data_IF_842018888202
#
_entry.id   IF_842018888202
#
_cell.length_a   1.000
_cell.length_b   1.000
_cell.length_c   1.000
_cell.angle_alpha   90.00
_cell.angle_beta   90.00
_cell.angle_gamma   90.00
#
_symmetry.space_group_name_H-M   'P 1'
#
loop_
_entity.id
_entity.type
_entity.pdbx_description
1 polymer ?
#
# COMPACT_ATOMS: atom_id res chain seq x y z
N UNK A 1 -9.54 21.92 5.28
CA UNK A 1 -9.47 21.13 6.47
C UNK A 1 -7.90 20.04 5.68
N UNK A 2 -7.06 19.58 5.98
CA UNK A 2 -5.84 19.27 5.33
C UNK A 2 -5.86 17.88 6.15
N UNK A 3 -5.82 16.86 5.28
CA UNK A 3 -5.61 15.08 5.82
C UNK A 3 -4.33 15.15 4.74
N UNK A 4 -3.31 14.27 5.32
CA UNK A 4 -2.44 14.11 4.69
C UNK A 4 -2.03 12.72 4.97
N UNK A 5 -1.57 11.53 3.82
CA UNK A 5 -1.16 10.75 4.76
C UNK A 5 0.06 10.81 4.06
N UNK A 6 1.44 10.31 4.92
CA UNK A 6 3.10 10.35 4.76
C UNK A 6 3.70 9.17 4.80
N UNK A 7 2.55 7.91 5.63
CA UNK A 7 3.19 6.47 4.72
C UNK A 7 1.31 5.87 5.43
N UNK A 8 1.47 4.58 4.34
CA UNK A 8 2.42 4.03 2.73
C UNK A 8 2.16 5.54 1.83
N UNK A 9 3.02 5.17 1.00
CA UNK A 9 3.14 6.48 -0.17
C UNK A 9 2.40 5.00 -1.38
N UNK A 10 2.43 6.34 -2.81
CA UNK A 10 1.72 5.43 -3.92
C UNK A 10 2.78 4.73 -4.28
N UNK A 11 1.68 3.35 -4.20
CA UNK A 11 2.68 1.98 -4.95
C UNK A 11 3.74 1.53 -3.60
N UNK A 12 3.44 2.20 -2.67
CA UNK A 12 4.23 1.01 -2.00
C UNK A 12 3.83 -0.29 -1.46
N UNK A 13 5.01 -1.06 -1.35
CA UNK A 13 4.57 -2.37 -0.95
C UNK A 13 4.62 -2.40 0.88
N UNK A 14 2.86 -2.74 0.86
CA UNK A 14 2.69 -2.65 2.49
C UNK A 14 2.14 -4.43 3.19
N UNK A 15 2.65 -4.21 4.27
CA UNK A 15 2.30 -6.31 5.15
C UNK A 15 0.72 -6.20 5.33
N UNK A 16 0.43 -7.03 6.32
CA UNK A 16 -0.46 -6.83 7.15
C UNK A 16 0.11 -7.08 8.51
N UNK A 17 -0.90 -6.24 9.41
CA UNK A 17 -1.46 -5.38 9.35
C UNK A 17 -0.77 -3.67 8.22
N UNK A 18 -1.83 -3.11 7.79
CA UNK A 18 -1.18 -1.89 6.67
C UNK A 18 -0.96 -1.01 7.83
N UNK A 19 0.11 0.20 8.09
CA UNK A 19 0.28 0.87 8.60
C UNK A 19 -0.16 2.20 7.71
N UNK A 20 -1.03 3.01 8.52
CA UNK A 20 -0.93 4.26 7.99
C UNK A 20 -0.18 5.53 9.45
N UNK A 21 -0.08 6.42 9.09
CA UNK A 21 0.56 7.35 9.78
C UNK A 21 0.64 8.56 8.75
N UNK A 22 0.16 9.74 9.34
CA UNK A 22 0.40 11.40 8.73
C UNK A 22 -0.08 12.40 9.55
N UNK A 23 -0.52 13.68 8.98
CA UNK A 23 -0.65 14.34 9.50
C UNK A 23 -2.27 15.03 9.20
N UNK A 24 -3.17 14.87 10.40
CA UNK A 24 -4.49 15.69 10.02
C UNK A 24 -4.83 16.36 11.10
N UNK A 25 -6.70 16.50 11.08
CA UNK A 25 -7.43 17.28 11.84
C UNK A 25 -9.08 16.93 11.61
N UNK A 26 -9.59 16.77 12.74
CA UNK A 26 -11.07 16.33 11.98
C UNK A 26 -11.79 16.62 12.98
N UNK A 27 -13.38 17.18 12.87
CA UNK A 27 -14.13 17.15 13.81
C UNK A 27 -14.28 16.25 14.78
N UNK A 28 -14.28 16.78 15.96
CA UNK A 28 -13.89 16.05 17.51
C UNK A 28 -12.81 15.40 17.72
N UNK A 29 -11.84 15.70 16.72
CA UNK A 29 -10.40 15.00 16.68
C UNK A 29 -10.38 13.46 16.07
N UNK A 30 -11.55 13.29 15.31
CA UNK A 30 -11.77 12.10 14.51
C UNK A 30 -11.69 11.84 13.16
N UNK A 31 -10.47 10.84 12.71
CA UNK A 31 -10.72 10.64 11.09
C UNK A 31 -11.54 9.20 10.77
N UNK A 32 -11.53 9.30 9.90
CA UNK A 32 -12.06 7.89 9.42
C UNK A 32 -11.36 7.50 8.44
N UNK A 33 -10.98 5.89 8.74
CA UNK A 33 -10.18 5.08 7.47
C UNK A 33 -10.74 4.00 6.52
N UNK A 34 -10.69 3.87 5.72
CA UNK A 34 -10.82 3.10 4.84
C UNK A 34 -9.94 2.25 3.61
N UNK A 35 -9.28 0.74 3.92
CA UNK A 35 -8.59 0.46 2.80
C UNK A 35 -9.84 -0.89 2.26
N UNK A 36 -9.48 -0.85 0.52
CA UNK A 36 -10.30 -1.73 -0.07
C UNK A 36 -9.72 -1.99 -1.18
N UNK A 37 -10.42 -3.13 -2.17
CA UNK A 37 -9.92 -3.45 -3.28
C UNK A 37 -11.19 -2.92 -4.55
N UNK A 38 -12.37 -2.44 -3.74
CA UNK A 38 -13.29 -2.27 -4.60
C UNK A 38 -14.43 -3.59 -4.41
N UNK A 39 -13.97 -4.77 -4.11
CA UNK A 39 -14.62 -5.92 -4.12
C UNK A 39 -15.00 -5.76 -2.26
N UNK A 40 -14.02 -5.67 -1.33
CA UNK A 40 -14.29 -5.49 -0.48
C UNK A 40 -13.64 -4.13 0.57
N UNK A 41 -13.82 -4.02 2.00
CA UNK A 41 -13.31 -2.74 2.47
C UNK A 41 -12.82 -3.18 3.98
N UNK A 42 -12.05 -2.90 4.81
CA UNK A 42 -12.17 -2.81 5.99
C UNK A 42 -11.98 -1.45 6.66
N UNK A 43 -12.80 -0.86 7.31
CA UNK A 43 -12.76 0.59 7.60
C UNK A 43 -12.54 0.49 9.28
N UNK A 44 -12.67 2.05 9.58
CA UNK A 44 -12.28 2.56 10.85
C UNK A 44 -12.17 4.07 11.36
N UNK A 45 -11.89 4.25 12.46
CA UNK A 45 -12.00 5.34 12.79
C UNK A 45 -10.20 5.68 13.64
N UNK A 46 -9.51 6.94 13.42
CA UNK A 46 -8.32 6.99 14.15
C UNK A 46 -8.67 8.09 15.20
N UNK A 47 -7.64 8.33 16.02
CA UNK A 47 -8.32 9.56 16.64
C UNK A 47 -7.01 10.77 15.92
N UNK A 48 -7.38 11.94 15.71
CA UNK A 48 -6.04 12.81 15.14
C UNK A 48 -6.20 14.08 16.56
N UNK A 49 -4.85 14.09 16.72
CA UNK A 49 -4.61 15.45 18.30
C UNK A 49 -5.27 16.37 17.72
N UNK A 50 -5.95 17.26 18.21
CA UNK A 50 -6.55 18.44 18.09
C UNK A 50 -7.44 18.93 17.23
N UNK A 51 -8.58 19.97 17.88
CA UNK A 51 -9.71 20.25 17.09
C UNK A 51 -9.96 20.67 15.59
N UNK A 52 -10.95 21.43 15.49
CA UNK A 52 -11.05 21.96 14.29
C UNK A 52 -10.47 23.07 14.41
N UNK A 53 -9.09 22.95 13.06
CA UNK A 53 -8.06 23.43 12.70
C UNK A 53 -7.15 23.58 13.12
N UNK A 54 -6.54 22.58 14.21
CA UNK A 54 -5.45 21.91 14.87
C UNK A 54 -5.17 20.09 14.09
N UNK A 55 -4.01 20.33 13.41
CA UNK A 55 -3.27 19.36 13.22
C UNK A 55 -2.31 18.78 14.07
N UNK A 56 -2.51 17.59 14.01
CA UNK A 56 -1.23 16.99 14.89
C UNK A 56 -0.78 15.35 13.74
N UNK A 57 -0.20 14.25 14.34
CA UNK A 57 -0.17 13.46 13.90
C UNK A 57 -0.86 12.35 14.59
N UNK A 58 -1.01 11.41 13.26
CA UNK A 58 -2.01 10.41 13.35
C UNK A 58 -1.32 9.05 13.04
N UNK A 59 -1.17 7.95 13.63
CA UNK A 59 -1.02 6.47 13.40
C UNK A 59 -2.11 5.68 13.51
N UNK A 60 -2.54 4.41 12.86
CA UNK A 60 -2.99 3.41 12.89
C UNK A 60 -3.05 2.13 12.40
N UNK A 61 -2.98 0.97 12.78
CA UNK A 61 -2.57 -0.18 11.62
C UNK A 61 -4.10 -0.99 11.46
N UNK A 62 -4.23 -1.35 10.18
CA UNK A 62 -5.20 -1.62 9.60
C UNK A 62 -4.99 -3.25 9.69
N UNK A 63 -5.44 -3.69 10.28
CA UNK A 63 -5.44 -5.50 10.41
C UNK A 63 -6.72 -6.13 9.04
N UNK A 64 -5.98 -6.17 7.85
CA UNK A 64 -6.77 -6.61 6.25
C UNK A 64 -6.61 -8.19 6.27
N UNK A 65 -6.78 -8.78 7.72
CA UNK A 65 -6.38 -10.57 7.35
C UNK A 65 -7.85 -11.33 7.05
N UNK A 66 -9.05 -10.46 7.50
CA UNK A 66 -10.24 -10.46 7.30
C UNK A 66 -11.04 -10.06 6.41
N UNK A 67 -10.16 -9.67 5.18
CA UNK A 67 -11.28 -8.90 4.01
C UNK A 67 -10.76 -9.31 2.62
N UNK A 68 -11.89 -10.10 2.27
CA UNK A 68 -11.60 -10.56 0.65
C UNK A 68 -11.08 -10.34 -0.42
N UNK A 69 -9.88 -9.15 -0.48
CA UNK A 69 -9.91 -8.64 -1.69
C UNK A 69 -9.63 -10.19 -2.83
N UNK A 70 -9.70 -9.22 -3.71
CA UNK A 70 -9.60 -10.01 -4.95
C UNK A 70 -7.81 -9.33 -5.46
N UNK A 71 -7.89 -7.83 -5.34
CA UNK A 71 -6.94 -7.60 -6.14
C UNK A 71 -5.34 -7.46 -5.16
N UNK A 72 -4.73 -6.93 -5.98
CA UNK A 72 -3.19 -6.57 -4.53
C UNK A 72 -3.09 -5.42 -4.56
N UNK A 73 -3.27 -4.53 -5.76
CA UNK A 73 -3.54 -3.02 -6.02
C UNK A 73 -4.45 -2.76 -4.61
N UNK A 74 -4.52 -2.32 -3.70
CA UNK A 74 -5.55 -1.53 -2.36
C UNK A 74 -5.22 -0.06 -2.29
N UNK A 75 -6.49 0.61 -1.71
CA UNK A 75 -6.58 2.02 -1.81
C UNK A 75 -6.76 2.23 -0.09
N UNK A 76 -5.47 3.06 0.62
CA UNK A 76 -5.64 3.52 1.55
C UNK A 76 -6.35 4.79 1.54
N UNK A 77 -7.30 5.22 2.37
CA UNK A 77 -8.26 6.22 2.62
C UNK A 77 -8.02 6.51 3.55
N UNK A 78 -8.10 8.24 3.71
CA UNK A 78 -8.01 8.60 5.32
C UNK A 78 -9.21 10.01 4.60
N UNK A 79 -10.11 9.61 6.03
CA UNK A 79 -11.11 10.98 5.33
C UNK A 79 -11.82 11.46 6.37
N UNK A 80 -12.51 13.01 6.24
CA UNK A 80 -13.38 13.43 7.44
C UNK A 80 -14.86 12.82 7.16
N UNK A 81 -15.84 12.88 7.86
CA UNK A 81 -17.50 12.43 7.92
C UNK A 81 -18.04 13.72 7.91
N UNK A 82 -18.82 14.39 7.16
CA UNK A 82 -19.24 15.87 7.72
C UNK A 82 -20.22 15.73 8.51
N UNK A 83 -20.31 16.08 9.43
CA UNK A 83 -21.35 16.36 10.78
C UNK A 83 -22.85 16.80 9.83
N UNK A 84 -22.63 17.09 8.73
CA UNK A 84 -24.01 17.87 8.37
C UNK A 84 -24.67 16.85 7.58
N UNK A 85 -24.47 15.94 6.95
CA UNK A 85 -24.57 15.40 5.94
C UNK A 85 -24.31 13.75 5.87
N UNK A 86 -23.16 13.38 6.84
CA UNK A 86 -22.21 12.06 6.85
C UNK A 86 -21.33 11.91 5.63
N UNK A 87 -21.25 12.90 4.56
CA UNK A 87 -20.75 13.11 3.31
C UNK A 87 -18.83 12.73 3.71
N UNK A 88 -18.80 11.69 2.94
CA UNK A 88 -17.09 12.04 2.94
C UNK A 88 -16.40 13.21 2.64
N UNK A 89 -15.50 14.13 3.35
CA UNK A 89 -15.14 15.22 3.05
C UNK A 89 -13.40 15.42 3.63
N UNK A 90 -12.83 15.75 2.60
CA UNK A 90 -11.40 16.30 2.42
C UNK A 90 -9.96 14.74 2.67
N UNK A 91 -10.85 14.02 1.63
CA UNK A 91 -10.30 12.21 1.99
C UNK A 91 -9.28 12.50 0.82
N UNK A 92 -8.32 11.64 1.84
CA UNK A 92 -7.36 11.53 0.55
C UNK A 92 -6.92 10.03 0.54
N UNK A 93 -6.68 9.60 -1.16
CA UNK A 93 -6.73 8.28 -1.43
C UNK A 93 -5.08 7.89 -1.51
N UNK A 94 -4.28 6.82 -1.07
CA UNK A 94 -3.40 6.35 -1.91
C UNK A 94 -3.11 5.21 -2.17
N UNK A 95 -3.51 4.42 -3.50
CA UNK A 95 -2.87 3.70 -3.76
C UNK A 95 -1.56 2.44 -3.28
N UNK A 96 -1.56 1.47 -3.25
CA UNK A 96 -0.53 0.85 -2.31
C UNK A 96 -0.86 -0.65 -2.90
N UNK A 97 0.66 -1.69 -2.94
CA UNK A 97 0.31 -3.12 -3.54
C UNK A 97 0.65 -4.03 -2.02
N UNK A 98 -0.86 -4.67 -1.37
CA UNK A 98 -0.71 -5.59 -0.73
C UNK A 98 0.13 -6.93 -1.31
N UNK A 99 1.25 -7.03 -0.09
CA UNK A 99 2.43 -7.79 -0.02
C UNK A 99 2.04 -9.43 0.10
N UNK A 100 0.98 -9.63 1.16
CA UNK A 100 0.53 -10.63 1.38
C UNK A 100 -0.29 -11.19 0.11
N UNK A 101 -0.67 -10.78 -0.93
CA UNK A 101 -1.58 -10.75 -1.77
C UNK A 101 -0.19 -11.53 -3.13
N UNK A 102 1.07 -11.04 -2.74
CA UNK A 102 2.13 -11.67 -4.05
C UNK A 102 2.89 -12.93 -3.76
N UNK A 103 3.09 -13.06 -2.33
CA UNK A 103 3.52 -14.36 -1.55
C UNK A 103 3.04 -14.22 -0.21
N UNK A 104 3.21 -15.56 0.20
CA UNK A 104 2.38 -16.25 1.51
C UNK A 104 3.60 -15.79 2.46
N UNK A 105 3.13 -15.26 3.46
CA UNK A 105 4.22 -15.12 4.84
C UNK A 105 4.28 -13.56 4.19
N UNK A 106 4.15 -12.59 3.75
CA UNK A 106 5.25 -11.63 3.35
C UNK A 106 5.33 -10.88 4.58
N UNK A 107 6.67 -10.61 4.61
CA UNK A 107 7.45 -9.96 5.38
C UNK A 107 8.41 -8.32 4.86
N UNK A 108 8.54 -8.13 3.58
CA UNK A 108 8.60 -7.25 3.20
C UNK A 108 9.23 -7.34 1.63
N UNK A 109 10.48 -6.79 1.31
CA UNK A 109 10.91 -6.60 0.34
C UNK A 109 12.60 -6.85 0.34
N UNK A 110 13.45 -7.24 -1.01
CA UNK A 110 14.86 -6.89 -1.51
C UNK A 110 15.02 -6.17 -2.61
N UNK A 111 15.40 -5.39 -2.58
CA UNK A 111 15.64 -4.20 -3.75
C UNK A 111 16.72 -5.18 -4.58
N UNK A 112 16.56 -5.36 -6.07
CA UNK A 112 17.41 -5.78 -6.74
C UNK A 112 17.80 -4.88 -7.79
N UNK A 113 19.17 -4.92 -7.97
CA UNK A 113 19.53 -3.83 -9.04
C UNK A 113 19.42 -4.60 -10.51
N UNK A 114 19.27 -4.11 -11.00
CA UNK A 114 19.16 -5.13 -12.88
C UNK A 114 20.67 -5.06 -13.25
N UNK A 115 21.01 -5.93 -13.76
CA UNK A 115 22.39 -6.00 -14.09
C UNK A 115 22.56 -6.18 -16.05
N UNK A 116 23.20 -6.22 -16.43
CA UNK A 116 23.21 -6.43 -17.99
C UNK A 116 23.30 -8.09 -17.87
N UNK A 117 22.25 -8.62 -18.82
CA UNK A 117 21.65 -9.80 -19.29
C UNK A 117 20.72 -10.19 -18.12
N UNK A 118 20.51 -9.69 -17.04
CA UNK A 118 19.29 -10.06 -16.42
C UNK A 118 18.07 -10.16 -16.98
N UNK A 119 17.24 -11.41 -16.84
CA UNK A 119 15.94 -11.25 -17.03
C UNK A 119 14.91 -11.20 -15.94
N UNK A 120 13.45 -10.81 -16.01
CA UNK A 120 12.76 -10.75 -15.05
C UNK A 120 12.33 -12.98 -14.48
N UNK A 121 12.80 -13.54 -15.37
CA UNK A 121 12.82 -15.15 -14.90
C UNK A 121 14.02 -15.51 -14.25
N UNK A 122 15.13 -15.21 -14.99
CA UNK A 122 15.83 -15.60 -14.18
C UNK A 122 16.45 -15.15 -13.06
N UNK A 123 15.76 -13.92 -12.31
CA UNK A 123 15.79 -13.25 -11.04
C UNK A 123 14.37 -13.80 -10.30
N UNK A 124 13.26 -13.92 -10.85
CA UNK A 124 12.66 -14.93 -10.17
C UNK A 124 13.21 -16.33 -9.77
N UNK A 125 13.87 -17.41 -10.50
CA UNK A 125 14.28 -18.32 -10.72
C UNK A 125 15.39 -18.15 -9.08
N UNK A 126 16.22 -17.20 -9.06
CA UNK A 126 17.56 -17.12 -8.24
C UNK A 126 16.14 -16.52 -7.05
N UNK A 127 15.34 -16.47 -6.86
CA UNK A 127 14.57 -15.41 -5.64
C UNK A 127 13.25 -16.45 -5.06
N UNK A 128 12.98 -17.27 -5.62
CA UNK A 128 11.58 -18.43 -5.69
C UNK A 128 11.94 -19.71 -6.41
N UNK A 129 13.38 -19.62 -6.41
CA UNK A 129 13.02 -20.99 -7.33
C UNK A 129 12.72 -21.69 -8.83
N UNK A 130 11.56 -20.48 -9.15
CA UNK A 130 10.91 -20.70 -10.16
C UNK A 130 10.61 -19.58 -11.02
N UNK A 131 11.45 -19.70 -12.25
CA UNK A 131 11.57 -18.49 -12.84
C UNK A 131 10.14 -18.31 -13.38
N UNK A 132 9.14 -18.87 -13.65
CA UNK A 132 7.11 -18.61 -13.79
C UNK A 132 7.19 -17.57 -12.85
N UNK A 133 7.46 -17.61 -11.72
CA UNK A 133 6.99 -16.53 -10.51
C UNK A 133 7.43 -15.04 -10.78
N UNK A 134 8.12 -14.96 -11.79
CA UNK A 134 8.51 -13.66 -12.20
C UNK A 134 6.99 -12.51 -12.17
N UNK A 135 6.20 -13.20 -12.69
CA UNK A 135 4.57 -12.60 -12.60
C UNK A 135 4.46 -11.57 -11.12
N UNK A 136 4.90 -12.03 -9.89
CA UNK A 136 5.10 -11.49 -8.77
C UNK A 136 5.88 -9.90 -8.39
N UNK A 137 7.23 -10.43 -9.43
CA UNK A 137 8.29 -9.21 -9.73
C UNK A 137 7.50 -7.90 -10.00
N UNK A 138 6.98 -8.09 -11.06
CA UNK A 138 5.94 -7.68 -12.05
C UNK A 138 4.96 -6.48 -11.14
N UNK A 139 4.00 -7.25 -10.63
CA UNK A 139 3.08 -6.86 -9.81
C UNK A 139 3.60 -5.95 -8.52
N UNK A 140 4.34 -6.40 -8.23
CA UNK A 140 5.44 -5.62 -7.15
C UNK A 140 6.24 -4.31 -7.37
N UNK A 141 6.04 -3.99 -8.74
CA UNK A 141 7.43 -2.92 -9.24
C UNK A 141 6.43 -2.20 -10.46
N UNK A 142 4.99 -1.79 -10.60
CA UNK A 142 3.90 -1.19 -11.31
C UNK A 142 4.68 -0.23 -12.16
N UNK A 143 5.05 0.87 -11.24
CA UNK A 143 6.19 2.31 -11.45
C UNK A 143 7.10 1.57 -12.67
N UNK A 144 7.75 1.10 -12.18
CA UNK A 144 9.13 0.37 -12.85
C UNK A 144 9.61 -0.58 -13.82
N UNK A 145 8.32 -1.39 -14.03
CA UNK A 145 7.60 -2.08 -14.78
C UNK A 145 6.47 -1.92 -15.67
N UNK A 146 6.77 -1.56 -16.59
CA UNK A 146 5.52 -1.29 -17.85
C UNK A 146 5.47 -2.52 -19.00
N UNK A 147 6.50 -2.81 -19.34
CA UNK A 147 6.55 -4.01 -20.03
C UNK A 147 7.70 -5.17 -19.53
N UNK A 148 6.79 -6.13 -19.19
CA UNK A 148 7.54 -7.49 -18.42
C UNK A 148 8.47 -7.71 -19.75
N UNK A 149 8.73 -7.68 -20.29
CA UNK A 149 9.42 -8.31 -21.60
C UNK A 149 10.83 -7.32 -21.36
N UNK A 150 10.55 -5.92 -21.28
CA UNK A 150 11.76 -4.79 -20.84
C UNK A 150 12.41 -4.69 -19.70
N UNK A 151 13.08 -5.05 -19.46
CA UNK A 151 13.97 -4.23 -18.07
C UNK A 151 15.04 -3.90 -18.65
N UNK A 152 15.91 -2.94 -17.72
CA UNK A 152 17.12 -1.79 -17.98
C UNK A 152 18.25 -2.25 -17.17
N UNK A 153 19.68 -2.42 -17.04
CA UNK A 153 20.51 -2.23 -16.03
C UNK A 153 20.58 -1.07 -15.35
N UNK A 154 20.52 -1.10 -14.28
CA UNK A 154 20.42 0.31 -12.96
C UNK A 154 19.24 0.52 -12.67
N UNK A 155 17.94 -0.01 -13.41
CA UNK A 155 16.82 -0.24 -12.67
C UNK A 155 16.51 -1.34 -11.40
N UNK A 156 16.02 -0.63 -10.31
CA UNK A 156 15.91 -0.99 -8.93
C UNK A 156 14.29 -1.76 -8.84
N UNK A 157 14.46 -2.92 -8.72
CA UNK A 157 13.23 -3.72 -8.63
C UNK A 157 13.15 -4.29 -7.36
N UNK A 158 11.76 -4.10 -6.61
CA UNK A 158 11.49 -4.47 -5.15
C UNK A 158 10.89 -6.22 -5.60
N UNK A 159 11.66 -7.12 -4.97
CA UNK A 159 11.71 -8.33 -5.00
C UNK A 159 10.85 -8.79 -3.53
N UNK A 160 9.41 -8.89 -3.62
CA UNK A 160 8.62 -9.95 -2.56
C UNK A 160 8.99 -10.79 -1.95
N UNK A 161 9.64 -10.61 -0.29
CA UNK A 161 9.91 -11.86 0.04
C UNK A 161 8.67 -12.06 1.26
N UNK A 162 8.51 -13.81 1.25
CA UNK A 162 7.36 -14.18 2.17
C UNK A 162 8.56 -15.01 3.33
N UNK A 163 7.90 -15.85 4.37
CA UNK A 163 8.16 -16.69 5.35
C UNK A 163 7.52 -18.23 5.04
#
# INVERSE_FOLDING_TARGET
MTIRIDQPRELDLVGNPVLVAGVGTGFEATLSYRVHDGHDEVTGFLTVGGGTGEHAQYQVQVDVSGAAFALDRVFVEVFESSAEDGSEINKVTVPVILGSRLVAGYVGYREHVVQRGDTLWAIAEANYGKGSDFSLIVRANPNQITDPDRIFPGQVLKIPIGD
#
